data_IF_921080513876
#
_entry.id   IF_921080513876
#
_cell.length_a   1.000
_cell.length_b   1.000
_cell.length_c   1.000
_cell.angle_alpha   90.00
_cell.angle_beta   90.00
_cell.angle_gamma   90.00
#
_symmetry.space_group_name_H-M   'P 1'
#
loop_
_entity.id
_entity.type
_entity.pdbx_description
1 polymer ?
#
# COMPACT_ATOMS: atom_id res chain seq x y z
N UNK A 1 13.19 7.73 9.99
CA UNK A 1 14.60 7.73 9.15
C UNK A 1 13.89 8.74 7.99
N UNK A 2 13.22 8.38 7.60
CA UNK A 2 12.39 9.06 5.93
C UNK A 2 11.98 10.76 7.00
N UNK A 3 11.86 11.02 7.88
CA UNK A 3 11.55 12.40 8.30
C UNK A 3 13.42 13.16 8.50
N UNK A 4 14.01 12.40 8.55
CA UNK A 4 15.62 12.53 8.62
C UNK A 4 16.58 12.85 7.47
N UNK A 5 16.01 11.62 6.40
CA UNK A 5 16.56 12.17 5.15
C UNK A 5 15.60 13.37 4.57
N UNK A 6 14.63 13.88 4.58
CA UNK A 6 13.92 14.47 4.39
C UNK A 6 14.72 16.29 5.04
N UNK A 7 14.83 16.27 5.98
CA UNK A 7 15.43 16.92 6.84
C UNK A 7 16.88 17.55 6.37
N UNK A 8 17.40 16.53 6.35
CA UNK A 8 19.03 16.94 6.11
C UNK A 8 19.15 16.96 4.12
N UNK A 9 18.52 16.45 3.85
CA UNK A 9 18.83 16.40 2.12
C UNK A 9 17.50 16.60 0.83
N UNK A 10 16.35 17.20 1.57
CA UNK A 10 15.40 17.47 1.17
C UNK A 10 15.45 18.98 0.62
N UNK A 11 14.77 19.57 -0.02
CA UNK A 11 14.69 21.00 -0.04
C UNK A 11 13.49 21.58 0.89
N UNK A 12 13.18 23.24 1.82
CA UNK A 12 13.31 23.57 2.37
C UNK A 12 11.65 23.74 1.65
N UNK A 13 10.96 23.71 2.72
CA UNK A 13 9.65 23.82 1.82
C UNK A 13 8.90 25.59 3.37
N UNK A 14 9.16 25.32 4.71
CA UNK A 14 8.31 26.38 5.49
C UNK A 14 8.43 25.71 6.75
N UNK A 15 7.31 25.97 7.60
CA UNK A 15 7.10 25.64 9.32
C UNK A 15 5.70 25.66 9.07
N UNK A 16 5.53 24.18 10.17
CA UNK A 16 4.29 24.10 10.69
C UNK A 16 4.40 24.12 12.61
N UNK A 17 3.68 25.44 12.90
CA UNK A 17 4.72 25.71 14.41
C UNK A 17 5.80 25.81 14.00
N UNK A 18 6.51 25.25 14.83
CA UNK A 18 8.09 25.31 15.11
C UNK A 18 8.92 24.13 14.47
N UNK A 19 8.33 23.29 13.93
CA UNK A 19 8.57 22.38 13.41
C UNK A 19 8.84 22.60 11.31
N UNK A 20 10.13 22.50 11.03
CA UNK A 20 10.76 22.56 9.61
C UNK A 20 10.20 21.85 8.65
N UNK A 21 9.37 21.74 7.96
CA UNK A 21 9.17 21.13 6.78
C UNK A 21 9.73 21.05 5.45
N UNK A 22 10.25 19.90 5.35
CA UNK A 22 11.10 19.71 4.12
C UNK A 22 10.58 18.76 2.80
N UNK A 23 10.85 19.02 1.71
CA UNK A 23 10.45 17.87 0.46
C UNK A 23 11.15 16.56 0.73
N UNK A 24 10.61 15.76 -0.19
CA UNK A 24 11.48 14.25 -0.25
C UNK A 24 12.87 15.23 -1.36
N UNK A 25 13.68 14.30 -1.04
CA UNK A 25 14.94 14.80 -1.90
C UNK A 25 14.94 14.09 -3.21
N UNK A 26 15.84 15.04 -3.87
CA UNK A 26 16.04 14.28 -5.29
C UNK A 26 17.22 13.56 -5.13
N UNK A 27 17.37 12.47 -6.37
CA UNK A 27 18.07 11.80 -6.62
C UNK A 27 19.80 12.09 -6.60
N UNK A 28 19.81 13.64 -7.31
CA UNK A 28 20.83 14.64 -7.51
C UNK A 28 21.20 15.27 -6.06
N UNK A 29 20.82 15.66 -4.93
CA UNK A 29 21.12 15.26 -3.28
C UNK A 29 21.69 14.46 -2.50
N UNK A 30 21.11 13.45 -3.64
CA UNK A 30 21.47 11.87 -2.67
C UNK A 30 22.90 11.33 -3.15
N UNK A 31 23.37 12.11 -4.23
CA UNK A 31 24.45 11.24 -5.10
C UNK A 31 25.76 12.18 -5.21
N UNK A 32 25.88 12.29 -3.84
CA UNK A 32 27.25 13.07 -3.74
C UNK A 32 28.02 12.04 -2.54
N UNK A 33 29.56 12.02 -2.63
CA UNK A 33 30.40 10.91 -2.05
C UNK A 33 30.47 11.10 -0.72
N UNK A 34 29.93 11.96 -0.02
CA UNK A 34 29.68 12.27 1.86
C UNK A 34 28.69 11.35 2.25
N UNK A 35 27.68 11.15 0.99
CA UNK A 35 26.20 10.71 1.27
C UNK A 35 26.03 9.41 2.41
N UNK A 36 26.47 8.08 2.16
CA UNK A 36 26.64 7.29 2.78
C UNK A 36 27.12 7.68 4.28
N UNK A 37 28.21 7.88 4.02
CA UNK A 37 29.13 8.04 5.47
C UNK A 37 27.73 9.23 6.45
N UNK A 38 27.12 9.90 6.08
CA UNK A 38 26.50 11.09 6.46
C UNK A 38 24.97 10.07 6.81
N UNK A 39 24.69 9.20 6.36
CA UNK A 39 22.98 8.59 5.99
C UNK A 39 24.02 7.38 7.37
N UNK A 40 24.88 6.70 7.77
CA UNK A 40 25.18 5.82 8.60
C UNK A 40 25.23 6.83 10.02
N UNK A 41 25.85 7.98 10.33
CA UNK A 41 25.88 8.85 11.37
C UNK A 41 24.40 8.77 11.48
N UNK A 42 23.11 9.18 11.00
CA UNK A 42 21.87 9.14 10.90
C UNK A 42 21.24 8.61 11.38
N UNK A 43 21.76 7.07 11.03
CA UNK A 43 21.21 5.82 11.48
C UNK A 43 20.76 5.11 10.58
N UNK A 44 20.97 4.88 9.48
CA UNK A 44 20.52 4.39 8.60
C UNK A 44 21.03 2.95 8.09
N UNK A 45 22.01 2.55 8.77
CA UNK A 45 23.04 1.36 9.22
C UNK A 45 23.42 0.83 7.48
N UNK A 46 23.05 -0.02 6.77
CA UNK A 46 23.71 -0.64 5.71
C UNK A 46 22.66 -0.24 4.52
N UNK A 47 21.35 0.19 5.03
CA UNK A 47 20.68 0.93 4.27
C UNK A 47 21.19 2.07 3.34
N UNK A 48 22.28 2.82 4.44
CA UNK A 48 23.18 4.03 3.97
C UNK A 48 23.33 3.78 2.31
N UNK A 49 24.12 2.81 1.99
CA UNK A 49 24.46 2.35 1.29
C UNK A 49 23.99 2.19 -0.52
N UNK A 50 22.61 1.40 0.35
CA UNK A 50 22.02 1.21 -1.05
C UNK A 50 20.69 2.62 -1.45
N UNK A 51 20.79 3.41 -0.69
CA UNK A 51 20.12 4.74 -1.04
C UNK A 51 21.02 5.57 -1.77
N UNK A 52 22.19 6.00 -1.14
CA UNK A 52 23.34 6.34 -1.93
C UNK A 52 23.93 6.17 -3.31
N UNK A 53 23.87 4.50 -3.28
CA UNK A 53 24.12 3.64 -4.78
C UNK A 53 23.06 3.95 -5.53
N UNK A 54 21.92 3.96 -5.08
CA UNK A 54 20.36 3.89 -5.99
C UNK A 54 20.29 5.41 -6.28
N UNK A 55 20.39 6.13 -5.72
CA UNK A 55 20.45 7.82 -5.99
C UNK A 55 21.68 7.92 -6.87
N UNK A 56 22.63 7.26 -7.37
CA UNK A 56 23.74 7.52 -8.00
C UNK A 56 23.04 7.45 -9.40
N UNK A 57 22.99 5.90 -9.22
CA UNK A 57 22.24 5.03 -10.70
C UNK A 57 21.16 6.02 -11.07
N UNK A 58 20.33 6.34 -10.24
CA UNK A 58 19.31 7.08 -11.00
C UNK A 58 19.34 8.74 -11.27
N UNK A 59 20.58 9.60 -10.84
CA UNK A 59 20.96 10.77 -11.40
C UNK A 59 21.65 10.61 -12.14
N UNK A 60 22.80 9.48 -12.63
CA UNK A 60 23.54 10.11 -13.31
C UNK A 60 23.69 9.01 -14.47
N UNK A 61 23.19 7.64 -14.38
CA UNK A 61 22.93 6.82 -15.69
C UNK A 61 21.80 6.37 -16.63
N UNK A 62 20.55 6.51 -15.36
CA UNK A 62 19.43 6.57 -16.52
C UNK A 62 19.17 7.66 -16.57
N UNK A 63 18.43 7.50 -17.88
CA UNK A 63 17.65 8.76 -18.77
C UNK A 63 17.09 9.21 -17.91
N UNK A 64 16.54 11.04 -17.63
CA UNK A 64 15.56 11.77 -17.19
C UNK A 64 14.03 11.14 -17.35
N UNK A 65 13.11 11.14 -16.45
CA UNK A 65 12.28 10.17 -16.68
C UNK A 65 12.07 8.88 -16.38
N UNK A 66 13.20 8.46 -16.78
CA UNK A 66 13.64 6.91 -16.32
C UNK A 66 11.87 5.64 -15.71
N UNK A 67 12.02 6.47 -14.27
CA UNK A 67 10.83 6.20 -13.68
C UNK A 67 9.39 6.28 -13.84
N UNK A 68 9.70 7.29 -14.77
CA UNK A 68 8.13 7.51 -15.19
C UNK A 68 7.64 6.67 -16.36
N UNK A 69 8.75 6.04 -17.27
CA UNK A 69 8.77 5.51 -17.92
C UNK A 69 8.26 4.01 -17.40
N UNK A 70 8.28 3.68 -16.38
CA UNK A 70 7.80 2.02 -16.17
C UNK A 70 6.44 2.06 -15.12
N UNK A 71 5.86 3.30 -15.32
CA UNK A 71 4.36 3.64 -14.57
C UNK A 71 3.35 2.81 -15.45
N UNK A 72 2.56 2.46 -14.82
CA UNK A 72 0.87 1.72 -15.46
C UNK A 72 0.29 2.97 -16.06
N UNK A 73 0.01 2.49 -17.20
CA UNK A 73 -0.29 3.85 -18.69
C UNK A 73 -2.02 3.71 -18.03
N UNK A 74 -2.52 2.89 -17.80
CA UNK A 74 -4.15 3.05 -17.09
C UNK A 74 -4.27 3.40 -15.67
N UNK A 75 -3.26 3.92 -14.69
CA UNK A 75 -3.12 4.48 -13.79
C UNK A 75 -3.65 6.37 -14.20
N UNK A 76 -4.68 6.63 -13.31
CA UNK A 76 -4.96 8.19 -13.27
C UNK A 76 -4.19 9.28 -12.68
N UNK A 77 -2.81 8.54 -12.01
CA UNK A 77 -1.91 9.21 -11.87
C UNK A 77 -0.76 9.85 -13.28
N UNK A 78 -1.45 10.46 -14.37
CA UNK A 78 -0.69 10.69 -15.53
C UNK A 78 -0.38 11.99 -15.59
N UNK A 79 0.78 12.44 -15.27
CA UNK A 79 1.20 13.84 -15.23
C UNK A 79 1.78 14.16 -16.90
N UNK A 80 2.21 13.06 -17.66
CA UNK A 80 3.58 13.46 -18.33
C UNK A 80 2.48 12.61 -20.17
N UNK A 81 2.49 13.72 -21.32
CA UNK A 81 2.19 13.29 -22.50
C UNK A 81 2.66 12.17 -23.19
N UNK A 82 2.48 11.60 -24.05
CA UNK A 82 2.57 10.66 -25.06
C UNK A 82 3.94 9.59 -24.36
N UNK A 83 3.69 8.46 -24.15
CA UNK A 83 4.35 7.19 -24.21
C UNK A 83 4.49 7.08 -25.30
N UNK A 84 5.33 7.06 -25.68
CA UNK A 84 5.84 6.30 -27.44
C UNK A 84 5.30 4.53 -27.69
N UNK A 85 4.10 4.82 -28.64
CA UNK A 85 3.40 3.88 -28.93
C UNK A 85 3.81 2.51 -28.82
N UNK A 86 5.29 2.13 -28.88
CA UNK A 86 6.04 1.02 -29.01
C UNK A 86 6.03 -0.17 -28.28
N UNK A 87 6.13 0.99 -27.17
CA UNK A 87 6.34 0.06 -26.20
C UNK A 87 5.22 0.46 -24.84
N UNK A 88 4.32 -0.39 -24.32
CA UNK A 88 3.47 -0.65 -23.49
C UNK A 88 4.41 -1.37 -22.15
N UNK A 89 4.69 -0.32 -21.17
CA UNK A 89 5.53 -1.48 -19.59
C UNK A 89 4.34 -2.14 -19.23
N UNK A 90 4.86 -3.36 -18.71
CA UNK A 90 3.77 -4.19 -18.18
C UNK A 90 4.39 -4.42 -16.59
N UNK A 91 3.95 -4.67 -15.68
CA UNK A 91 4.10 -4.55 -13.89
C UNK A 91 5.61 -5.54 -14.19
N UNK A 92 5.28 -6.78 -14.90
CA UNK A 92 6.36 -7.41 -14.83
C UNK A 92 7.67 -6.81 -15.39
N UNK A 93 8.14 -5.93 -16.56
CA UNK A 93 8.75 -5.44 -17.02
C UNK A 93 9.43 -4.36 -15.70
N UNK A 94 8.39 -3.41 -15.13
CA UNK A 94 8.86 -2.70 -14.61
C UNK A 94 9.38 -3.48 -12.59
N UNK A 95 8.62 -4.15 -12.76
CA UNK A 95 8.96 -5.06 -11.45
C UNK A 95 10.91 -5.20 -11.29
N UNK A 96 11.57 -5.86 -12.64
CA UNK A 96 12.81 -6.87 -13.36
C UNK A 96 13.68 -5.50 -13.54
N UNK A 97 12.88 -4.05 -14.14
CA UNK A 97 14.16 -3.09 -13.85
C UNK A 97 14.53 -2.94 -12.51
N UNK A 98 13.28 -2.64 -11.19
CA UNK A 98 13.45 -2.30 -10.29
C UNK A 98 14.40 -3.37 -9.51
N UNK A 99 14.60 -4.55 -9.38
CA UNK A 99 15.58 -5.32 -9.45
C UNK A 99 16.68 -5.22 -9.56
N UNK A 100 16.92 -4.39 -10.71
CA UNK A 100 18.65 -3.85 -11.01
C UNK A 100 19.14 -2.97 -9.95
N UNK A 101 18.16 -2.45 -9.61
CA UNK A 101 18.69 -1.23 -8.13
C UNK A 101 18.90 -1.88 -6.75
N UNK A 102 20.61 -1.43 -6.60
CA UNK A 102 21.04 -1.98 -5.11
C UNK A 102 20.33 -2.15 -4.53
N UNK A 103 20.20 -3.38 -3.67
CA UNK A 103 19.05 -3.09 -2.08
C UNK A 103 18.01 -2.98 -2.40
N UNK A 104 16.98 -3.48 -3.90
CA UNK A 104 15.86 -3.36 -3.94
C UNK A 104 15.25 -5.00 -4.28
N UNK A 105 15.19 -5.45 -3.31
CA UNK A 105 14.46 -7.29 -3.60
C UNK A 105 12.99 -7.08 -3.87
N UNK A 106 12.55 -8.16 -4.10
CA UNK A 106 11.06 -8.38 -5.04
C UNK A 106 9.88 -7.87 -4.37
N UNK A 107 10.14 -7.97 -2.52
CA UNK A 107 9.24 -7.31 -1.98
C UNK A 107 9.17 -5.84 -2.31
N UNK A 108 10.26 -4.90 -2.02
CA UNK A 108 10.79 -3.52 -2.21
C UNK A 108 9.85 -3.00 -3.67
N UNK A 109 10.35 -4.07 -4.97
CA UNK A 109 10.09 -3.37 -6.22
C UNK A 109 8.87 -3.70 -6.31
N UNK A 110 8.20 -4.66 -5.62
CA UNK A 110 6.35 -4.86 -5.69
C UNK A 110 5.89 -4.01 -4.85
N UNK A 111 6.33 -3.47 -4.03
CA UNK A 111 6.27 -2.02 -3.09
C UNK A 111 6.03 -0.82 -3.59
N UNK A 112 7.41 -0.23 -4.64
CA UNK A 112 7.33 0.05 -5.47
C UNK A 112 6.06 0.52 -6.89
N UNK A 113 6.08 -0.62 -7.48
CA UNK A 113 4.95 -0.87 -9.10
C UNK A 113 3.67 -0.40 -8.29
N UNK A 114 3.18 -0.92 -6.91
CA UNK A 114 1.66 -1.04 -5.93
C UNK A 114 1.49 0.37 -6.03
N UNK A 115 2.35 0.89 -5.05
CA UNK A 115 2.45 2.34 -4.10
C UNK A 115 2.74 3.41 -5.18
N UNK A 116 3.39 3.55 -6.06
CA UNK A 116 4.07 4.65 -6.89
C UNK A 116 4.04 4.09 -8.38
N UNK A 117 4.12 3.26 -8.63
CA UNK A 117 3.47 3.14 -10.40
C UNK A 117 2.37 2.93 -10.61
N UNK A 118 1.33 2.35 -9.56
CA UNK A 118 -0.41 1.89 -9.99
C UNK A 118 -0.32 0.63 -10.47
N UNK A 119 0.72 -0.18 -10.46
CA UNK A 119 0.30 -1.15 -11.12
C UNK A 119 -0.84 -2.27 -9.64
N UNK A 120 -1.79 -1.80 -9.84
CA UNK A 120 -2.64 -2.46 -8.71
C UNK A 120 -3.01 -4.24 -8.66
N UNK A 121 -2.13 -4.97 -9.56
CA UNK A 121 -1.65 -6.62 -9.63
C UNK A 121 -0.92 -6.68 -8.80
N UNK A 122 -0.09 -5.84 -8.79
CA UNK A 122 1.29 -6.51 -8.02
C UNK A 122 1.37 -6.65 -6.33
N UNK A 123 1.42 -7.42 -5.55
CA UNK A 123 1.51 -7.97 -4.47
C UNK A 123 2.94 -8.01 -3.68
N UNK A 124 2.83 -7.44 -2.61
CA UNK A 124 4.31 -6.96 -2.10
C UNK A 124 4.27 -8.03 -0.86
N UNK A 125 4.90 -9.36 -0.74
CA UNK A 125 4.72 -10.55 -0.35
C UNK A 125 6.80 -10.95 0.43
N UNK A 126 5.72 -10.40 2.17
CA UNK A 126 6.74 -10.09 3.14
C UNK A 126 6.04 -11.13 4.08
N UNK A 127 6.75 -11.30 5.50
CA UNK A 127 6.38 -12.63 6.73
C UNK A 127 4.94 -12.70 6.78
N UNK A 128 4.41 -11.49 7.16
CA UNK A 128 3.18 -11.17 7.28
C UNK A 128 2.24 -11.65 6.15
N UNK A 129 2.31 -11.01 5.46
CA UNK A 129 1.59 -11.90 3.97
C UNK A 129 1.48 -13.10 4.30
N UNK A 130 2.69 -13.98 4.47
CA UNK A 130 3.35 -14.83 4.34
C UNK A 130 1.83 -16.00 5.41
N UNK A 131 2.41 -15.54 6.21
CA UNK A 131 1.24 -15.83 7.35
C UNK A 131 -0.31 -15.74 7.30
N UNK A 132 -0.62 -14.75 6.85
CA UNK A 132 -1.97 -14.63 6.05
C UNK A 132 -2.44 -16.01 4.99
N UNK A 133 -1.86 -16.05 4.13
CA UNK A 133 -1.80 -16.65 3.10
C UNK A 133 -2.15 -18.31 4.00
N UNK A 134 -1.04 -18.85 4.98
CA UNK A 134 -1.56 -20.14 5.16
C UNK A 134 -2.64 -20.20 6.28
N UNK A 135 -2.62 -18.62 7.07
CA UNK A 135 -3.81 -19.00 7.69
C UNK A 135 -4.96 -18.68 7.19
N UNK A 136 -5.42 -18.17 6.52
CA UNK A 136 -6.79 -17.60 5.75
C UNK A 136 -7.09 -18.55 4.44
N UNK A 137 -5.66 -18.41 3.54
CA UNK A 137 -6.01 -19.17 2.30
C UNK A 137 -5.31 -20.75 2.19
N UNK A 138 -5.41 -21.07 3.29
CA UNK A 138 -4.61 -22.92 3.37
C UNK A 138 -3.24 -22.84 2.56
N UNK A 139 -2.98 -22.14 2.10
CA UNK A 139 -1.59 -22.36 1.41
C UNK A 139 -0.48 -22.99 2.33
N UNK A 140 0.14 -23.82 2.10
CA UNK A 140 0.58 -25.21 1.89
C UNK A 140 1.66 -24.58 3.06
N UNK A 141 1.58 -25.28 4.53
CA UNK A 141 2.49 -25.21 4.92
C UNK A 141 4.57 -25.92 4.75
N UNK A 142 4.68 -25.01 4.13
CA UNK A 142 6.40 -25.05 3.72
C UNK A 142 7.36 -25.50 4.53
N UNK A 143 8.12 -26.94 4.15
CA UNK A 143 9.22 -27.19 5.57
C UNK A 143 10.11 -26.24 4.95
N UNK A 144 10.17 -25.28 4.43
CA UNK A 144 10.85 -24.04 4.33
C UNK A 144 10.76 -23.20 5.40
N UNK A 145 11.24 -22.66 6.54
CA UNK A 145 11.08 -21.72 7.46
C UNK A 145 11.09 -19.79 6.55
N UNK A 146 12.17 -20.14 5.61
CA UNK A 146 12.39 -19.19 4.88
C UNK A 146 11.59 -18.58 3.52
N UNK A 147 11.39 -17.58 3.49
CA UNK A 147 10.49 -17.50 1.84
C UNK A 147 11.35 -17.13 0.89
N UNK A 148 11.52 -18.58 -0.15
CA UNK A 148 12.49 -18.28 -1.15
C UNK A 148 11.41 -17.84 -2.32
N UNK A 149 11.81 -17.76 -3.86
CA UNK A 149 11.53 -16.83 -4.89
C UNK A 149 10.28 -17.77 -5.07
N UNK A 150 10.27 -18.67 -5.29
CA UNK A 150 9.59 -19.89 -5.82
C UNK A 150 7.97 -19.88 -5.35
N UNK A 151 7.99 -19.45 -3.49
CA UNK A 151 6.93 -19.41 -2.47
C UNK A 151 6.55 -18.03 -2.76
N UNK A 152 7.35 -17.11 -2.98
CA UNK A 152 7.25 -15.18 -3.13
C UNK A 152 6.05 -15.41 -4.29
N UNK A 153 6.76 -15.93 -5.35
CA UNK A 153 5.87 -15.59 -6.59
C UNK A 153 4.76 -16.83 -6.28
N UNK A 154 4.53 -17.55 -5.95
CA UNK A 154 3.37 -18.57 -5.51
C UNK A 154 2.34 -17.84 -4.55
N UNK A 155 2.76 -17.30 -3.70
CA UNK A 155 1.78 -16.60 -3.05
C UNK A 155 1.01 -15.24 -4.03
N UNK A 156 1.82 -14.22 -4.46
CA UNK A 156 1.54 -13.34 -5.66
C UNK A 156 0.59 -13.86 -6.70
N UNK A 157 1.35 -14.90 -7.34
CA UNK A 157 0.36 -15.90 -8.39
C UNK A 157 -1.61 -16.23 -7.59
N UNK A 158 -1.11 -17.01 -6.46
CA UNK A 158 -2.56 -17.00 -5.81
C UNK A 158 -3.61 -16.15 -5.37
N UNK A 159 -2.68 -14.44 -5.00
CA UNK A 159 -3.92 -13.47 -4.92
C UNK A 159 -4.41 -12.53 -5.64
N UNK A 160 -3.36 -12.87 -7.24
CA UNK A 160 -3.76 -12.20 -8.22
C UNK A 160 -5.08 -12.96 -8.91
N UNK A 161 -4.80 -14.77 -8.50
CA UNK A 161 -5.94 -15.59 -8.82
C UNK A 161 -7.09 -14.78 -8.44
N UNK A 162 -7.40 -14.70 -7.43
CA UNK A 162 -8.04 -14.09 -6.27
C UNK A 162 -9.00 -12.79 -6.67
N UNK A 163 -8.41 -12.09 -6.61
CA UNK A 163 -8.29 -10.64 -6.68
C UNK A 163 -8.25 -9.65 -8.04
N UNK A 164 -7.68 -10.40 -8.86
CA UNK A 164 -7.69 -9.95 -10.40
C UNK A 164 -6.22 -8.86 -10.30
N UNK A 165 -6.95 -7.52 -11.16
CA UNK A 165 -6.47 -6.24 -11.34
C UNK A 165 -6.06 -5.40 -9.98
N UNK A 166 -6.54 -5.77 -9.02
CA UNK A 166 -6.55 -4.98 -7.97
C UNK A 166 -6.13 -5.74 -6.65
N UNK A 167 -5.61 -7.25 -7.01
CA UNK A 167 -4.82 -7.66 -5.80
C UNK A 167 -3.94 -7.11 -5.05
N UNK A 168 -3.18 -6.29 -5.42
CA UNK A 168 -2.27 -5.28 -4.01
C UNK A 168 -3.00 -4.61 -3.26
N UNK A 169 -4.64 -3.91 -4.04
CA UNK A 169 -5.29 -3.13 -3.09
C UNK A 169 -5.72 -4.03 -2.28
N UNK A 170 -6.21 -5.32 -2.36
CA UNK A 170 -6.84 -6.28 -1.68
C UNK A 170 -6.35 -6.54 -0.35
N UNK A 171 -4.91 -7.14 -1.28
CA UNK A 171 -3.77 -7.36 -0.34
C UNK A 171 -3.51 -5.99 1.15
N UNK A 172 -3.65 -4.82 0.59
CA UNK A 172 -3.17 -4.11 1.69
C UNK A 172 -3.99 -4.03 2.81
N UNK A 173 -5.86 -4.50 2.65
CA UNK A 173 -6.95 -4.15 3.46
C UNK A 173 -6.04 -5.59 4.40
N UNK A 174 -5.89 -6.77 3.80
CA UNK A 174 -5.83 -8.11 5.29
C UNK A 174 -4.35 -7.09 5.86
N UNK A 175 -3.51 -6.83 4.96
CA UNK A 175 -2.42 -6.37 5.49
C UNK A 175 -2.25 -5.44 6.81
N UNK A 176 -3.71 -4.33 6.58
CA UNK A 176 -3.86 -3.01 7.41
C UNK A 176 -4.79 -4.12 8.89
N UNK A 177 -5.44 -5.08 8.21
CA UNK A 177 -6.47 -5.53 9.51
C UNK A 177 -5.69 -6.51 10.49
N UNK A 178 -4.37 -7.18 10.06
CA UNK A 178 -3.31 -7.86 10.88
C UNK A 178 -2.53 -7.09 11.55
N UNK A 179 -2.45 -5.50 11.45
CA UNK A 179 -1.71 -4.96 12.40
C UNK A 179 -2.03 -4.91 13.43
N UNK A 180 -1.31 -4.85 14.60
CA UNK A 180 -1.83 -5.01 16.25
C UNK A 180 -2.95 -4.14 16.39
N UNK A 181 -2.63 -2.63 15.71
CA UNK A 181 -3.51 -1.62 16.38
C UNK A 181 -5.03 -1.55 15.93
N UNK A 182 -5.17 -2.76 14.93
CA UNK A 182 -6.28 -2.77 14.09
C UNK A 182 -6.96 -4.40 14.26
N UNK A 183 -6.13 -5.10 14.71
CA UNK A 183 -6.61 -6.33 15.18
C UNK A 183 -7.30 -6.76 16.77
N UNK A 184 -6.80 -5.86 17.04
CA UNK A 184 -7.42 -5.76 18.74
C UNK A 184 -8.97 -5.09 18.53
N UNK A 185 -9.65 -4.75 17.51
CA UNK A 185 -10.62 -4.09 17.48
C UNK A 185 -11.68 -4.94 16.87
N UNK A 186 -12.88 -5.00 18.66
CA UNK A 186 -14.09 -5.99 18.14
C UNK A 186 -14.64 -5.48 17.15
N UNK A 187 -14.57 -6.50 15.89
CA UNK A 187 -16.07 -6.44 14.83
C UNK A 187 -17.24 -6.63 15.33
N UNK A 188 -18.02 -5.27 15.21
CA UNK A 188 -19.36 -5.08 15.58
C UNK A 188 -19.95 -6.04 14.61
N UNK A 189 -21.00 -7.46 14.55
CA UNK A 189 -21.34 -7.63 14.29
C UNK A 189 -22.67 -7.12 14.14
N UNK A 190 -23.31 -6.45 13.15
CA UNK A 190 -24.25 -5.91 12.66
C UNK A 190 -24.97 -7.59 12.58
N UNK A 191 -26.30 -7.41 13.01
CA UNK A 191 -27.11 -8.84 12.83
C UNK A 191 -27.95 -8.70 11.53
N UNK A 192 -27.72 -8.87 10.06
CA UNK A 192 -28.64 -8.92 9.09
C UNK A 192 -29.51 -9.82 9.50
N UNK A 193 -30.98 -9.57 10.11
CA UNK A 193 -31.56 -10.03 10.15
C UNK A 193 -32.40 -10.62 8.49
N UNK A 194 -31.80 -11.38 8.39
CA UNK A 194 -32.05 -12.49 7.03
C UNK A 194 -33.78 -12.14 7.13
N UNK A 195 -34.42 -11.20 6.50
CA UNK A 195 -36.37 -11.31 5.71
C UNK A 195 -36.44 -12.35 5.09
N UNK A 196 -36.94 -13.61 5.18
CA UNK A 196 -37.41 -14.87 4.49
C UNK A 196 -38.52 -13.70 3.52
N UNK A 197 -37.94 -13.67 2.11
CA UNK A 197 -39.01 -13.70 1.23
C UNK A 197 -39.37 -14.79 0.76
N UNK A 198 -40.76 -14.78 1.09
CA UNK A 198 -41.46 -16.39 0.32
C UNK A 198 -42.24 -15.76 -1.03
N UNK A 199 -41.57 -16.56 -1.81
CA UNK A 199 -42.09 -16.04 -3.34
C UNK A 199 -42.86 -17.06 -3.02
N UNK A 200 -44.47 -16.49 -3.19
CA UNK A 200 -45.63 -17.37 -3.91
C UNK A 200 -45.60 -17.35 -5.21
N UNK A 201 -45.90 -18.34 -6.07
CA UNK A 201 -46.02 -18.63 -7.13
C UNK A 201 -47.22 -17.91 -7.95
N UNK A 202 -47.20 -17.18 -8.61
CA UNK A 202 -48.47 -16.85 -9.83
C UNK A 202 -48.34 -16.97 -10.78
N UNK A 203 -49.03 -17.85 -11.41
CA UNK A 203 -48.98 -18.52 -13.13
C UNK A 203 -49.78 -17.04 -13.85
N UNK A 204 -49.48 -17.01 -15.15
CA UNK A 204 -49.46 -16.21 -15.81
C UNK A 204 -51.05 -15.92 -16.76
N UNK A 205 -51.76 -15.11 -16.18
CA UNK A 205 -52.56 -14.52 -17.28
C UNK A 205 -53.35 -13.56 -16.92
N UNK A 206 -53.67 -12.32 -18.13
CA UNK A 206 -54.39 -11.23 -18.15
C UNK A 206 -54.30 -10.10 -18.07
N UNK A 207 -53.68 -9.54 -18.95
CA UNK A 207 -53.90 -7.96 -18.90
C UNK A 207 -54.54 -6.80 -18.50
N UNK A 208 -54.09 -5.42 -17.50
CA UNK A 208 -55.08 -4.28 -18.14
C UNK A 208 -54.07 -3.17 -16.96
N UNK A 209 -53.14 -2.32 -17.57
CA UNK A 209 -53.14 -1.34 -16.47
C UNK A 209 -53.97 -0.51 -15.54
N UNK A 210 -53.91 0.05 -14.59
CA UNK A 210 -53.52 1.23 -13.89
C UNK A 210 -53.49 1.45 -12.21
N UNK A 211 -52.22 2.16 -12.43
CA UNK A 211 -52.65 3.04 -10.59
C UNK A 211 -52.42 2.53 -9.82
N UNK A 212 -50.98 2.22 -9.59
CA UNK A 212 -50.59 2.53 -7.76
C UNK A 212 -50.84 3.88 -7.19
N UNK A 213 -51.37 3.43 -5.88
CA UNK A 213 -51.70 4.54 -4.73
C UNK A 213 -50.53 3.86 -4.00
N UNK A 214 -49.38 4.44 -4.00
CA UNK A 214 -48.58 4.50 -2.83
C UNK A 214 -48.76 5.60 -1.48
N UNK A 215 -49.48 5.05 -0.35
CA UNK A 215 -49.44 5.93 0.66
C UNK A 215 -48.17 5.46 1.49
N UNK A 216 -47.78 7.05 1.34
CA UNK A 216 -46.75 7.17 2.09
C UNK A 216 -46.73 7.31 3.95
N UNK A 217 -46.01 6.02 4.43
CA UNK A 217 -45.85 5.85 5.97
C UNK A 217 -44.33 6.59 6.31
N UNK A 218 -44.30 7.60 6.50
CA UNK A 218 -42.91 8.57 6.60
C UNK A 218 -43.05 8.30 8.76
N UNK A 219 -42.35 7.58 9.12
CA UNK A 219 -42.07 7.34 10.60
C UNK A 219 -40.41 8.09 10.40
N UNK A 220 -41.14 9.37 10.83
CA UNK A 220 -39.81 10.07 11.97
C UNK A 220 -38.74 9.57 12.41
N UNK A 221 -37.65 9.33 11.91
CA UNK A 221 -36.37 8.81 12.31
C UNK A 221 -35.49 10.15 13.02
N UNK A 222 -35.30 10.26 14.12
CA UNK A 222 -34.55 11.62 14.91
C UNK A 222 -33.45 11.75 14.42
N UNK A 223 -32.56 12.99 14.07
CA UNK A 223 -31.28 12.76 13.72
C UNK A 223 -30.95 13.14 15.13
N UNK A 224 -29.83 11.88 15.47
CA UNK A 224 -28.98 11.82 16.50
C UNK A 224 -27.87 12.92 15.70
N UNK A 225 -27.11 13.90 16.58
CA UNK A 225 -26.21 14.72 16.00
C UNK A 225 -25.13 13.73 16.29
N UNK A 226 -24.25 13.89 14.72
CA UNK A 226 -22.88 13.30 14.79
C UNK A 226 -22.24 13.98 15.31
N UNK A 227 -21.44 13.86 16.59
CA UNK A 227 -20.80 15.28 16.62
C UNK A 227 -19.02 14.50 16.43
N UNK A 228 -18.64 15.48 15.57
CA UNK A 228 -17.30 15.12 15.08
C UNK A 228 -16.29 15.01 16.55
N UNK A 229 -16.09 14.53 17.29
CA UNK A 229 -14.77 14.17 17.92
C UNK A 229 -13.53 14.08 17.43
N UNK A 230 -13.14 15.28 17.07
CA UNK A 230 -11.85 15.27 16.54
C UNK A 230 -10.89 14.50 17.97
N UNK A 231 -9.86 13.31 17.25
CA UNK A 231 -9.19 12.59 17.95
C UNK A 231 -8.14 13.04 18.12
N UNK A 232 -7.75 13.62 19.60
CA UNK A 232 -6.57 13.86 20.02
C UNK A 232 -5.75 12.73 19.96
N UNK A 233 -4.81 12.40 19.02
CA UNK A 233 -3.64 11.42 19.09
C UNK A 233 -2.80 11.47 20.46
N UNK A 234 -2.75 11.03 21.88
CA UNK A 234 -1.53 11.44 22.41
C UNK A 234 -0.39 10.05 22.11
N UNK A 235 0.56 10.44 21.53
CA UNK A 235 1.44 9.85 22.09
C UNK A 235 1.67 9.17 22.27
N UNK A 236 2.45 7.90 23.38
CA UNK A 236 2.72 7.20 24.29
C UNK A 236 4.49 7.05 24.62
N UNK A 237 4.41 7.71 26.06
CA UNK A 237 5.61 7.97 26.65
C UNK A 237 6.25 7.10 26.04
N UNK A 238 7.55 7.38 25.72
CA UNK A 238 9.13 6.27 26.05
C UNK A 238 8.79 6.03 27.09
N UNK A 239 8.69 4.53 27.51
CA UNK A 239 9.65 3.64 28.34
C UNK A 239 10.98 3.44 28.08
N UNK A 240 12.01 4.43 28.31
CA UNK A 240 13.57 3.97 28.07
C UNK A 240 13.55 2.65 28.98
N UNK A 241 13.75 1.16 28.37
CA UNK A 241 14.72 0.26 29.37
C UNK A 241 16.34 1.05 29.56
N UNK A 242 16.76 0.91 30.71
CA UNK A 242 17.72 0.79 31.12
C UNK A 242 18.32 -0.70 31.78
N UNK A 243 19.11 -1.13 30.87
CA UNK A 243 19.68 -2.60 31.24
C UNK A 243 21.06 -2.43 32.13
N UNK A 244 20.68 -2.63 33.29
CA UNK A 244 21.66 -2.85 34.47
C UNK A 244 22.70 -3.85 33.80
N UNK A 245 23.90 -3.37 33.53
CA UNK A 245 25.36 -4.60 33.76
C UNK A 245 25.42 -4.73 35.13
N UNK A 246 25.27 -6.22 35.29
CA UNK A 246 25.93 -6.73 36.07
C UNK A 246 26.95 -7.55 35.61
#
# INVERSE_FOLDING_TARGET
MVHKLCLHYGPFIGYVGDEPIHDFPTPEALSGDKVESHLRELGFGYRAKYIAQTARVIAKEKPAGWLETLRNPESSMRTFDEAAPDNIPTYRAAHEELLALTGVGPKVADCVCLMGLGWGESVPVDTHVWQIAQRDYKMGKSQTKTLNKAMYDAVGDHFRGIWGSYAGWAHSVLFTADLKSFAERPLKRELVLESEVTLENRDPDQSSQKRVKAENAVNKVKPEQVEASVLDMELPAKRRRTRRRL
#
